data_IF_953193936825
#
_entry.id   IF_953193936825
#
_cell.length_a   1.000
_cell.length_b   1.000
_cell.length_c   1.000
_cell.angle_alpha   90.00
_cell.angle_beta   90.00
_cell.angle_gamma   90.00
#
_symmetry.space_group_name_H-M   'P 1'
#
loop_
_entity.id
_entity.type
_entity.pdbx_description
1 polymer ?
#
# COMPACT_ATOMS: atom_id res chain seq x y z
N UNK A 1 -7.45 20.29 39.99
CA UNK A 1 -7.14 20.33 38.86
C UNK A 1 -5.99 19.60 38.72
N UNK A 2 -6.16 18.56 37.76
CA UNK A 2 -4.60 17.86 36.52
C UNK A 2 -5.22 16.90 35.81
N UNK A 3 -5.95 17.55 34.72
CA UNK A 3 -6.03 16.80 33.28
C UNK A 3 -4.95 15.99 33.06
N UNK A 4 -4.78 14.87 33.13
CA UNK A 4 -3.35 14.25 32.23
C UNK A 4 -4.19 13.80 30.99
N UNK A 5 -3.54 14.62 30.26
CA UNK A 5 -3.92 14.53 28.58
C UNK A 5 -3.85 13.15 28.02
N UNK A 6 -4.64 12.35 27.24
CA UNK A 6 -4.67 11.10 26.85
C UNK A 6 -3.75 11.31 25.28
N UNK A 7 -2.47 10.94 25.55
CA UNK A 7 -1.78 10.96 24.33
C UNK A 7 -2.33 9.44 23.75
N UNK A 8 -2.42 9.37 22.63
CA UNK A 8 -2.88 8.51 21.88
C UNK A 8 -0.66 7.78 21.44
N UNK A 9 -1.00 6.46 21.79
CA UNK A 9 0.41 5.87 21.61
C UNK A 9 0.34 5.49 20.00
N UNK A 10 0.37 6.82 19.56
CA UNK A 10 1.12 6.93 18.18
C UNK A 10 2.57 5.44 17.85
N UNK A 11 2.38 5.14 16.64
CA UNK A 11 3.24 3.96 16.22
C UNK A 11 4.67 4.16 16.71
N UNK A 12 4.99 5.13 17.16
CA UNK A 12 6.77 5.48 17.83
C UNK A 12 7.00 6.22 16.67
N UNK A 13 6.30 6.50 15.81
CA UNK A 13 6.53 7.71 14.35
C UNK A 13 6.42 8.87 15.13
N UNK A 14 7.78 10.13 14.34
CA UNK A 14 7.60 11.12 15.09
C UNK A 14 6.58 12.01 14.32
N UNK A 15 6.41 12.80 15.42
CA UNK A 15 4.90 13.73 14.62
C UNK A 15 5.04 14.38 13.19
N UNK A 16 4.62 13.71 11.89
CA UNK A 16 4.37 14.19 10.52
C UNK A 16 4.50 13.38 10.00
N UNK A 17 4.88 11.73 10.16
CA UNK A 17 5.04 10.55 9.31
C UNK A 17 3.74 9.87 9.18
N UNK A 18 2.85 10.15 9.77
CA UNK A 18 1.70 9.52 9.76
C UNK A 18 0.09 10.55 9.85
N UNK A 19 -0.94 10.04 9.04
CA UNK A 19 -2.08 10.28 9.23
C UNK A 19 -3.23 9.39 9.63
N UNK A 20 -3.56 9.92 10.92
CA UNK A 20 -4.29 9.57 11.71
C UNK A 20 -6.01 9.70 11.12
N UNK A 21 -7.33 8.27 11.61
CA UNK A 21 -8.35 9.01 11.79
C UNK A 21 -9.17 8.16 12.76
N UNK A 22 -9.38 8.74 13.57
CA UNK A 22 -10.53 7.84 14.84
C UNK A 22 -11.56 7.47 14.25
N UNK A 23 -12.10 6.20 14.19
CA UNK A 23 -13.02 5.21 13.93
C UNK A 23 -14.19 4.88 14.79
N UNK A 24 -15.52 4.62 14.59
CA UNK A 24 -16.68 4.78 15.26
C UNK A 24 -16.67 2.82 15.63
N UNK A 25 -16.31 2.67 14.67
CA UNK A 25 -16.98 0.72 14.36
C UNK A 25 -15.75 0.24 13.16
N UNK A 26 -15.79 -0.77 13.32
CA UNK A 26 -14.69 -1.91 12.27
C UNK A 26 -15.05 -3.07 12.33
N UNK A 27 -15.80 -4.00 10.86
CA UNK A 27 -16.11 -4.92 10.97
C UNK A 27 -15.89 -5.97 10.22
N UNK A 28 -15.05 -7.05 10.29
CA UNK A 28 -14.55 -8.14 9.42
C UNK A 28 -15.76 -9.06 8.87
N UNK A 29 -15.61 -9.76 7.71
CA UNK A 29 -16.63 -10.49 7.17
C UNK A 29 -16.04 -11.72 7.98
N UNK A 30 -16.82 -12.77 8.23
CA UNK A 30 -16.58 -14.06 8.68
C UNK A 30 -17.19 -15.05 7.37
N UNK A 31 -16.32 -15.30 6.86
CA UNK A 31 -16.80 -16.66 5.97
C UNK A 31 -17.44 -18.04 6.48
N UNK A 32 -18.64 -17.84 6.10
CA UNK A 32 -19.72 -19.34 6.11
C UNK A 32 -18.79 -20.83 5.81
N UNK A 33 -18.14 -21.34 7.03
CA UNK A 33 -17.70 -22.58 6.94
C UNK A 33 -18.32 -23.73 6.12
N UNK A 34 -18.30 -23.91 4.81
CA UNK A 34 -19.09 -24.88 3.97
C UNK A 34 -18.27 -26.20 3.89
N UNK A 35 -18.65 -26.54 5.21
CA UNK A 35 -17.68 -27.91 5.66
C UNK A 35 -18.16 -28.99 6.12
N UNK A 36 -19.67 -28.52 6.63
CA UNK A 36 -20.54 -29.41 6.50
C UNK A 36 -21.21 -30.38 6.17
N UNK A 37 -21.48 -31.46 5.31
CA UNK A 37 -22.71 -32.17 4.68
C UNK A 37 -23.53 -31.80 4.90
N UNK A 38 -24.58 -31.54 3.85
CA UNK A 38 -26.09 -30.97 3.81
C UNK A 38 -26.74 -32.22 5.06
N UNK A 39 -27.32 -31.95 6.14
CA UNK A 39 -28.37 -32.25 6.72
C UNK A 39 -29.05 -32.96 5.74
N UNK A 40 -30.50 -33.63 5.90
CA UNK A 40 -31.52 -33.59 5.15
C UNK A 40 -32.72 -32.35 5.05
N UNK A 41 -32.58 -31.26 4.15
CA UNK A 41 -33.65 -30.55 4.02
C UNK A 41 -34.22 -29.30 5.01
N UNK A 42 -34.13 -28.41 5.09
CA UNK A 42 -34.95 -27.35 4.93
C UNK A 42 -34.59 -26.04 4.35
N UNK A 43 -35.43 -25.58 2.91
CA UNK A 43 -35.19 -24.27 2.37
C UNK A 43 -34.54 -23.97 0.84
N UNK A 44 -35.59 -23.95 -0.25
CA UNK A 44 -34.87 -23.57 -1.33
C UNK A 44 -34.80 -21.68 -1.20
N UNK A 45 -33.29 -21.07 -0.97
CA UNK A 45 -33.31 -19.92 -2.07
C UNK A 45 -33.11 -18.88 -0.95
N UNK A 46 -32.34 -19.39 0.36
CA UNK A 46 -32.17 -18.07 1.26
C UNK A 46 -30.02 -17.96 1.06
N UNK A 47 -29.72 -17.55 0.02
CA UNK A 47 -28.61 -17.22 0.28
C UNK A 47 -27.94 -16.62 1.81
N UNK A 48 -26.82 -17.47 2.47
CA UNK A 48 -26.52 -17.24 3.77
C UNK A 48 -26.13 -15.76 3.74
N UNK A 49 -26.43 -14.82 4.47
CA UNK A 49 -26.21 -13.47 4.64
C UNK A 49 -24.57 -13.27 5.60
N UNK A 50 -24.29 -12.71 4.74
CA UNK A 50 -22.46 -12.52 5.57
C UNK A 50 -22.75 -12.15 6.86
N UNK A 51 -21.34 -13.36 7.80
CA UNK A 51 -21.38 -12.59 9.02
C UNK A 51 -20.29 -12.04 9.35
N UNK A 52 -20.71 -10.79 10.17
CA UNK A 52 -19.85 -9.81 10.37
C UNK A 52 -19.45 -9.81 11.87
N UNK A 53 -18.28 -9.91 11.74
CA UNK A 53 -17.78 -9.86 13.55
C UNK A 53 -17.44 -8.02 13.69
N UNK A 54 -17.83 -7.90 14.69
CA UNK A 54 -18.01 -6.40 14.78
C UNK A 54 -16.91 -6.09 16.20
N UNK A 55 -16.55 -4.76 15.85
CA UNK A 55 -15.70 -4.30 17.40
C UNK A 55 -16.23 -2.84 17.24
N UNK A 56 -16.11 -2.07 18.40
CA UNK A 56 -16.66 -0.87 18.69
C UNK A 56 -15.62 -0.10 19.22
N UNK A 57 -15.40 1.64 18.83
CA UNK A 57 -14.35 1.98 19.87
C UNK A 57 -15.42 2.52 21.00
N UNK A 58 -14.97 2.16 21.99
CA UNK A 58 -15.16 2.15 23.73
C UNK A 58 -13.66 2.00 24.27
N UNK A 59 -13.95 2.62 25.88
CA UNK A 59 -12.75 2.92 26.91
C UNK A 59 -12.83 0.97 27.17
N UNK A 60 -13.49 0.36 27.31
CA UNK A 60 -12.95 -1.16 27.28
C UNK A 60 -12.00 -1.55 26.87
N UNK A 61 -12.51 -1.92 25.29
CA UNK A 61 -11.68 -1.96 24.71
C UNK A 61 -10.73 -1.68 23.81
N UNK A 62 -11.01 -0.11 23.94
CA UNK A 62 -9.61 0.49 23.51
C UNK A 62 -10.64 1.25 22.28
N UNK A 63 -9.73 2.59 21.50
CA UNK A 63 -10.12 3.70 20.75
C UNK A 63 -10.00 2.66 19.62
N UNK A 64 -10.61 2.57 18.67
CA UNK A 64 -10.01 2.31 16.77
C UNK A 64 -9.59 3.39 16.18
N UNK A 65 -8.29 3.41 15.72
CA UNK A 65 -7.63 3.95 14.87
C UNK A 65 -7.16 3.35 13.10
N UNK A 66 -7.45 4.36 11.79
CA UNK A 66 -7.48 4.10 10.85
C UNK A 66 -5.92 4.63 11.19
N UNK A 67 -4.56 4.37 10.61
CA UNK A 67 -3.44 5.05 10.55
C UNK A 67 -3.11 4.87 8.50
N UNK A 68 -2.44 5.93 7.96
CA UNK A 68 -1.76 5.56 6.90
C UNK A 68 -0.64 6.82 7.06
N UNK A 69 0.60 5.87 6.79
CA UNK A 69 2.11 6.04 7.15
C UNK A 69 2.53 6.74 5.86
N UNK A 70 3.57 7.46 6.00
CA UNK A 70 4.07 7.92 4.79
C UNK A 70 4.55 7.26 3.56
N UNK A 71 5.04 5.47 3.96
CA UNK A 71 5.81 5.01 3.25
C UNK A 71 4.53 4.27 2.40
N UNK A 72 3.24 4.67 3.00
CA UNK A 72 2.16 3.74 2.44
C UNK A 72 1.39 2.63 2.56
N UNK A 73 2.11 2.36 3.72
CA UNK A 73 1.27 1.54 4.65
C UNK A 73 -0.21 1.78 5.52
N UNK A 74 -0.73 0.93 5.48
CA UNK A 74 -2.54 1.00 5.64
C UNK A 74 -2.41 0.09 6.78
N UNK A 75 -2.86 0.83 8.49
CA UNK A 75 -3.26 0.28 9.21
C UNK A 75 -4.67 0.17 9.82
N UNK A 76 -5.32 -0.60 10.84
CA UNK A 76 -6.31 -0.12 11.88
C UNK A 76 -5.63 -0.78 12.56
N UNK A 77 -5.61 -0.49 14.25
CA UNK A 77 -5.53 -0.32 15.70
C UNK A 77 -7.10 -0.78 16.37
N UNK A 78 -7.12 -1.59 17.40
CA UNK A 78 -7.91 -1.11 18.50
C UNK A 78 -7.07 -1.38 19.81
N UNK A 79 -6.73 -0.55 20.53
CA UNK A 79 -5.36 0.22 21.38
C UNK A 79 -3.96 0.02 20.92
N UNK A 80 -3.79 -1.57 21.06
CA UNK A 80 -2.59 -1.86 20.96
C UNK A 80 -2.64 -3.10 19.90
N UNK A 81 -3.41 -3.79 19.84
CA UNK A 81 -3.78 -4.93 18.93
C UNK A 81 -4.20 -4.34 17.09
N UNK A 82 -3.46 -4.48 16.35
CA UNK A 82 -3.68 -4.54 14.76
C UNK A 82 -4.51 -5.50 14.84
N UNK A 83 -5.70 -4.52 13.82
CA UNK A 83 -6.87 -5.39 13.42
C UNK A 83 -6.30 -5.71 11.64
N UNK A 84 -5.91 -4.72 11.37
CA UNK A 84 -5.14 -5.10 9.41
C UNK A 84 -4.18 -4.19 9.65
N UNK A 85 -3.73 -4.55 8.72
CA UNK A 85 -2.07 -3.70 8.38
C UNK A 85 -1.47 -4.07 7.14
N UNK A 86 -1.34 -3.33 5.95
CA UNK A 86 -0.92 -4.20 4.51
C UNK A 86 0.08 -2.44 3.58
N UNK A 87 0.40 -3.00 3.12
CA UNK A 87 1.05 -1.99 2.12
C UNK A 87 -0.57 -1.91 0.79
N UNK A 88 0.12 -0.36 0.58
CA UNK A 88 -1.01 0.38 -0.55
C UNK A 88 -0.05 0.28 -1.48
N UNK A 89 1.11 0.40 -2.01
CA UNK A 89 1.94 0.64 -2.80
C UNK A 89 1.62 -0.85 -3.79
N UNK A 90 1.03 -0.52 -4.62
CA UNK A 90 0.80 -1.60 -5.76
C UNK A 90 -0.38 -2.49 -5.36
N UNK A 91 -1.13 -2.04 -4.99
CA UNK A 91 -2.48 -2.51 -4.02
C UNK A 91 -3.48 -2.54 -5.18
N UNK A 92 -3.64 -1.51 -6.10
CA UNK A 92 -4.73 -1.32 -7.48
C UNK A 92 -5.03 -2.91 -8.04
N UNK A 93 -4.61 -4.01 -7.95
CA UNK A 93 -5.17 -5.52 -8.68
C UNK A 93 -5.81 -6.18 -7.56
N UNK A 94 -5.68 -6.02 -6.56
CA UNK A 94 -6.02 -6.83 -5.39
C UNK A 94 -6.68 -5.67 -4.31
N UNK A 95 -6.48 -4.74 -4.19
CA UNK A 95 -7.44 -4.51 -3.43
C UNK A 95 -8.42 -3.24 -3.53
N UNK A 96 -10.11 -3.36 -3.53
CA UNK A 96 -10.74 -2.81 -3.94
C UNK A 96 -11.63 -1.91 -2.71
N UNK A 97 -12.10 -0.40 -3.05
CA UNK A 97 -12.16 0.52 -1.57
C UNK A 97 -13.42 1.09 -2.41
N UNK A 98 -14.67 1.05 -1.69
CA UNK A 98 -16.00 1.69 -1.77
C UNK A 98 -16.34 2.42 -0.70
N UNK A 99 -16.60 3.86 -0.71
CA UNK A 99 -17.60 5.05 -0.13
C UNK A 99 -18.57 4.63 0.11
N UNK A 100 -19.86 5.25 1.14
CA UNK A 100 -20.98 4.94 1.42
C UNK A 100 -20.64 6.32 2.79
N UNK A 101 -21.03 7.20 2.32
CA UNK A 101 -21.41 8.52 3.58
C UNK A 101 -19.96 8.60 4.09
N UNK A 102 -20.06 8.27 5.63
CA UNK A 102 -18.84 8.22 6.76
C UNK A 102 -18.50 6.70 6.66
N UNK A 103 -18.70 5.71 5.97
CA UNK A 103 -17.80 4.53 5.92
C UNK A 103 -17.56 4.28 4.39
N UNK A 104 -16.40 3.57 4.89
CA UNK A 104 -15.40 2.64 3.69
C UNK A 104 -15.35 1.01 3.79
N UNK A 105 -15.62 0.75 2.77
CA UNK A 105 -15.90 -1.12 3.10
C UNK A 105 -14.58 -1.67 1.75
N UNK A 106 -13.49 -2.38 2.42
CA UNK A 106 -12.44 -3.13 1.78
C UNK A 106 -12.67 -3.98 1.61
N UNK A 107 -12.85 -4.62 0.45
CA UNK A 107 -12.58 -6.26 -0.28
C UNK A 107 -11.16 -6.51 -0.76
N UNK A 108 -10.32 -7.02 -0.40
CA UNK A 108 -8.91 -7.53 -0.71
C UNK A 108 -9.18 -8.99 -1.14
N UNK A 109 -8.50 -9.11 -2.80
CA UNK A 109 -8.89 -10.73 -3.14
C UNK A 109 -6.94 -11.37 -3.23
N UNK A 110 -6.26 -11.93 -2.47
CA UNK A 110 -5.21 -12.74 -3.01
C UNK A 110 -5.11 -13.84 -2.77
N UNK A 111 -4.26 -14.30 -3.62
CA UNK A 111 -4.49 -15.39 -4.29
C UNK A 111 -5.73 -16.67 -3.98
N UNK A 112 -6.98 -15.88 -4.85
CA UNK A 112 -8.28 -16.84 -4.63
C UNK A 112 -9.05 -16.55 -3.34
N UNK A 113 -8.29 -15.76 -2.02
CA UNK A 113 -8.88 -15.47 -0.89
C UNK A 113 -9.17 -14.43 -1.10
N UNK A 114 -10.40 -13.99 -1.02
CA UNK A 114 -11.38 -13.11 -0.80
C UNK A 114 -11.28 -12.43 0.60
N UNK A 115 -11.13 -11.42 1.46
CA UNK A 115 -11.45 -10.96 2.63
C UNK A 115 -12.45 -9.89 2.66
N UNK A 116 -13.05 -9.04 3.59
CA UNK A 116 -14.14 -8.10 3.48
C UNK A 116 -14.15 -7.31 4.76
N UNK A 117 -14.04 -6.40 4.88
CA UNK A 117 -14.33 -5.79 5.96
C UNK A 117 -14.87 -4.21 6.09
N UNK A 118 -15.64 -3.44 6.63
CA UNK A 118 -15.62 -1.88 7.01
C UNK A 118 -15.36 -0.99 7.85
N UNK A 119 -15.09 -0.14 7.47
CA UNK A 119 -14.78 1.12 8.94
C UNK A 119 -16.24 2.25 8.84
N UNK A 120 -16.15 2.50 9.86
CA UNK A 120 -17.17 3.68 10.17
C UNK A 120 -16.26 4.98 11.02
N UNK A 121 -16.43 5.86 10.32
CA UNK A 121 -15.53 7.07 10.69
C UNK A 121 -16.42 7.47 12.16
N UNK A 122 -15.60 8.36 13.59
CA UNK A 122 -16.64 8.44 14.59
C UNK A 122 -16.03 10.32 14.13
N UNK A 123 -16.63 11.23 14.78
CA UNK A 123 -16.56 12.72 14.66
C UNK A 123 -17.65 12.71 15.78
N UNK A 124 -17.44 13.96 16.42
CA UNK A 124 -18.49 14.92 17.47
C UNK A 124 -20.10 15.03 16.83
N UNK A 125 -19.77 15.07 15.83
CA UNK A 125 -21.13 15.45 14.75
C UNK A 125 -20.85 14.79 13.74
N UNK A 126 -22.11 14.08 12.68
CA UNK A 126 -22.28 13.33 11.61
C UNK A 126 -21.07 14.14 10.50
N UNK A 127 -21.31 15.22 10.27
CA UNK A 127 -20.67 16.15 9.22
C UNK A 127 -18.97 15.63 9.87
N UNK A 128 -18.50 15.87 10.94
CA UNK A 128 -17.40 15.94 11.01
C UNK A 128 -16.54 14.24 11.27
N UNK A 129 -17.44 13.54 11.23
CA UNK A 129 -17.01 11.64 10.65
C UNK A 129 -17.47 11.90 8.93
N UNK A 130 -18.31 12.48 8.76
CA UNK A 130 -17.97 12.29 6.92
C UNK A 130 -16.61 13.41 6.83
N UNK A 131 -16.25 14.37 7.17
CA UNK A 131 -15.13 14.98 6.95
C UNK A 131 -13.70 14.08 7.63
N UNK A 132 -13.85 13.42 7.96
CA UNK A 132 -12.83 12.54 8.86
C UNK A 132 -12.81 11.30 7.41
N UNK A 133 -13.98 11.24 7.39
CA UNK A 133 -13.77 10.02 5.67
C UNK A 133 -13.88 10.49 4.49
N UNK A 134 -14.04 11.63 4.10
CA UNK A 134 -13.04 12.46 2.74
C UNK A 134 -12.10 12.49 3.01
N UNK A 135 -11.27 13.17 4.26
CA UNK A 135 -9.81 12.96 4.72
C UNK A 135 -9.10 11.86 3.83
N UNK A 136 -9.65 10.94 4.75
CA UNK A 136 -8.82 9.63 4.18
C UNK A 136 -9.05 8.70 3.12
N UNK A 137 -10.01 9.19 2.47
CA UNK A 137 -10.15 8.52 0.86
C UNK A 137 -9.12 9.13 -0.13
N UNK A 138 -9.16 10.96 0.38
CA UNK A 138 -8.22 12.07 -0.26
C UNK A 138 -6.87 11.47 -0.01
N UNK A 139 -6.47 11.44 0.97
CA UNK A 139 -5.14 10.14 1.22
C UNK A 139 -5.13 8.88 0.32
N UNK A 140 -6.42 7.91 0.59
CA UNK A 140 -5.98 6.90 0.08
C UNK A 140 -6.26 6.82 -1.42
N UNK A 141 -6.59 8.03 -2.17
CA UNK A 141 -6.65 8.21 -3.98
C UNK A 141 -4.84 8.26 -4.10
N UNK A 142 -4.26 8.41 -3.34
CA UNK A 142 -2.72 8.77 -3.30
C UNK A 142 -2.46 7.50 -4.16
N UNK A 143 -2.60 6.14 -3.72
CA UNK A 143 -2.17 4.90 -4.11
C UNK A 143 -3.35 4.06 -4.65
N UNK A 144 -4.55 3.75 -4.16
CA UNK A 144 -6.05 3.22 -5.36
C UNK A 144 -7.14 3.92 -5.38
N UNK A 145 -7.64 3.85 -6.10
CA UNK A 145 -8.87 3.97 -6.48
C UNK A 145 -9.90 3.79 -5.75
N UNK A 146 -10.62 4.89 -5.15
CA UNK A 146 -11.85 4.78 -4.18
C UNK A 146 -13.55 4.68 -5.06
N UNK A 147 -13.67 4.49 -5.14
CA UNK A 147 -15.29 4.26 -5.62
C UNK A 147 -16.24 4.37 -4.87
N UNK A 148 -16.84 5.74 -5.12
CA UNK A 148 -18.52 6.11 -4.81
C UNK A 148 -19.07 5.45 -5.78
N UNK A 149 -20.45 4.95 -5.22
CA UNK A 149 -21.78 4.79 -5.60
C UNK A 149 -22.31 5.83 -5.54
N UNK A 150 -22.26 6.47 -6.57
CA UNK A 150 -23.38 7.42 -7.12
C UNK A 150 -24.82 6.60 -6.97
N UNK A 151 -25.57 7.48 -6.76
CA UNK A 151 -26.66 7.10 -6.76
C UNK A 151 -27.63 6.81 -7.84
N UNK A 152 -26.77 6.32 -9.15
CA UNK A 152 -27.31 5.75 -11.00
C UNK A 152 -27.52 4.28 -11.08
N UNK A 153 -28.63 3.31 -10.34
CA UNK A 153 -29.21 2.45 -10.46
C UNK A 153 -30.69 3.48 -11.06
N UNK A 154 -30.88 4.53 -12.38
CA UNK A 154 -31.89 4.49 -13.15
C UNK A 154 -31.39 5.12 -13.88
N UNK A 155 -30.76 4.77 -14.96
CA UNK A 155 -30.92 5.23 -16.34
C UNK A 155 -29.86 4.33 -17.34
N UNK A 156 -31.00 3.17 -17.88
CA UNK A 156 -30.35 2.73 -19.23
C UNK A 156 -31.20 3.60 -19.82
N UNK A 157 -30.15 4.01 -21.11
CA UNK A 157 -29.89 4.80 -22.33
C UNK A 157 -30.88 5.76 -22.26
N UNK A 158 -30.19 7.20 -22.53
CA UNK A 158 -30.44 7.94 -23.47
C UNK A 158 -29.63 8.31 -23.83
N UNK A 159 -28.94 8.69 -25.43
CA UNK A 159 -27.67 8.85 -25.77
C UNK A 159 -28.16 10.64 -26.72
N UNK A 160 -27.49 11.54 -26.23
CA UNK A 160 -27.83 12.25 -27.71
C UNK A 160 -25.96 12.52 -28.55
N UNK A 161 -26.37 12.65 -29.37
CA UNK A 161 -24.96 12.79 -30.07
C UNK A 161 -24.52 13.92 -30.17
N UNK A 162 -23.09 14.48 -30.82
CA UNK A 162 -23.18 15.79 -31.37
C UNK A 162 -23.50 16.30 -32.25
N UNK A 163 -23.97 16.74 -32.91
CA UNK A 163 -24.34 17.56 -34.76
C UNK A 163 -22.93 18.24 -34.97
N UNK A 164 -22.84 17.84 -36.16
CA UNK A 164 -21.74 18.67 -36.91
C UNK A 164 -21.49 19.80 -37.17
N UNK A 165 -21.16 20.39 -37.26
CA UNK A 165 -20.65 21.73 -37.93
C UNK A 165 -19.27 22.02 -38.70
N UNK A 166 -18.63 22.00 -40.09
CA UNK A 166 -17.90 22.65 -40.93
C UNK A 166 -17.91 23.98 -40.42
N UNK A 167 -16.63 24.83 -40.63
CA UNK A 167 -15.63 24.68 -41.75
C UNK A 167 -14.70 25.99 -41.53
N UNK A 168 -13.71 25.61 -41.97
CA UNK A 168 -12.65 26.78 -42.42
C UNK A 168 -11.73 28.22 -41.32
N UNK A 169 -11.09 29.15 -41.59
CA UNK A 169 -9.19 28.86 -42.15
C UNK A 169 -8.62 29.97 -41.89
N UNK A 170 -7.22 29.59 -41.82
CA UNK A 170 -6.43 30.62 -41.74
C UNK A 170 -5.08 31.34 -40.63
N UNK A 171 -4.12 30.54 -41.03
CA UNK A 171 -3.31 31.30 -41.24
C UNK A 171 -2.67 32.05 -39.87
N UNK A 172 -1.48 32.61 -38.93
CA UNK A 172 0.06 32.46 -39.73
C UNK A 172 0.93 32.55 -38.23
N UNK A 173 1.72 32.10 -37.93
CA UNK A 173 2.75 32.79 -37.36
C UNK A 173 4.01 31.88 -36.87
N UNK A 174 5.56 31.76 -37.37
CA UNK A 174 6.33 31.05 -36.71
C UNK A 174 7.01 31.48 -35.30
N UNK A 175 7.71 30.68 -34.67
CA UNK A 175 8.64 30.88 -34.34
C UNK A 175 9.41 29.43 -33.54
N UNK A 176 10.64 28.96 -34.47
CA UNK A 176 11.74 27.76 -34.19
C UNK A 176 12.41 28.55 -33.10
N UNK A 177 12.55 27.55 -32.15
CA UNK A 177 14.27 27.42 -31.75
C UNK A 177 14.13 26.16 -30.28
N UNK A 178 15.05 24.98 -31.13
CA UNK A 178 15.19 23.96 -30.37
C UNK A 178 15.86 23.95 -28.99
N UNK A 179 15.82 24.35 -27.58
CA UNK A 179 16.99 24.08 -26.96
C UNK A 179 17.23 22.78 -26.53
N UNK A 180 18.28 21.66 -26.87
CA UNK A 180 19.32 20.87 -26.27
C UNK A 180 19.48 21.63 -25.26
N UNK A 181 19.71 20.63 -23.97
CA UNK A 181 20.35 21.24 -22.83
C UNK A 181 21.43 19.97 -23.06
N UNK A 182 22.79 20.55 -23.72
CA UNK A 182 23.97 19.43 -23.73
C UNK A 182 24.56 18.78 -22.47
N UNK A 183 24.64 17.18 -22.93
CA UNK A 183 25.94 16.59 -22.10
C UNK A 183 26.99 16.85 -22.51
N UNK A 184 27.76 17.34 -21.62
CA UNK A 184 29.19 17.69 -21.85
C UNK A 184 30.07 16.18 -21.49
N UNK A 185 30.32 16.58 -22.54
CA UNK A 185 31.79 15.34 -22.97
C UNK A 185 32.90 15.87 -22.97
N UNK A 186 33.39 15.34 -21.86
CA UNK A 186 35.02 15.44 -21.67
C UNK A 186 35.76 14.49 -21.86
N UNK A 187 36.20 14.45 -22.84
CA UNK A 187 37.65 13.90 -23.59
C UNK A 187 38.83 12.45 -23.03
N UNK A 188 38.35 11.89 -23.39
CA UNK A 188 39.57 10.77 -23.61
C UNK A 188 40.45 11.12 -24.02
N UNK A 189 41.68 10.64 -23.21
CA UNK A 189 43.25 10.66 -23.24
C UNK A 189 43.50 9.14 -22.92
N UNK A 190 44.03 8.65 -23.70
CA UNK A 190 44.65 7.37 -23.60
C UNK A 190 46.02 7.48 -23.39
N UNK A 191 46.38 6.85 -22.55
CA UNK A 191 47.73 7.07 -22.16
C UNK A 191 48.18 5.14 -21.76
N UNK A 192 48.83 5.10 -22.62
CA UNK A 192 48.80 3.26 -22.38
C UNK A 192 50.20 2.92 -21.46
N UNK A 193 50.06 2.39 -20.47
CA UNK A 193 51.77 2.33 -19.51
C UNK A 193 50.63 0.93 -19.01
N UNK A 194 52.01 -0.16 -19.34
CA UNK A 194 52.15 -1.41 -18.92
C UNK A 194 52.73 -2.15 -17.91
N UNK A 195 51.91 -2.90 -16.81
CA UNK A 195 52.28 -4.00 -15.88
C UNK A 195 52.67 -3.28 -14.93
N UNK A 196 52.56 -3.82 -13.44
CA UNK A 196 52.94 -4.04 -11.81
C UNK A 196 51.35 -4.33 -11.24
N UNK A 197 51.63 -5.50 -10.52
CA UNK A 197 50.72 -5.93 -9.40
C UNK A 197 49.27 -5.82 -9.06
N UNK A 198 49.07 -7.28 -8.51
CA UNK A 198 47.76 -7.31 -8.03
C UNK A 198 46.94 -6.20 -7.30
N UNK A 199 46.04 -5.66 -7.65
CA UNK A 199 44.80 -5.08 -6.93
C UNK A 199 43.52 -6.15 -7.83
N UNK A 200 43.16 -6.51 -7.01
CA UNK A 200 41.62 -7.57 -6.76
C UNK A 200 40.80 -6.19 -7.60
N UNK A 201 40.42 -6.54 -8.97
CA UNK A 201 39.91 -5.49 -9.64
C UNK A 201 38.58 -5.38 -8.73
N UNK A 202 37.95 -4.47 -8.32
CA UNK A 202 37.14 -4.33 -7.16
C UNK A 202 35.59 -4.28 -8.17
N UNK A 203 35.31 -5.16 -8.67
CA UNK A 203 34.46 -5.41 -9.99
C UNK A 203 33.39 -6.48 -9.44
N UNK A 204 32.87 -6.56 -8.43
CA UNK A 204 32.42 -8.09 -8.33
C UNK A 204 31.01 -7.74 -9.34
N UNK A 205 30.58 -8.98 -9.88
CA UNK A 205 29.77 -9.14 -10.90
C UNK A 205 28.06 -9.08 -10.41
N UNK A 206 27.05 -8.79 -11.23
CA UNK A 206 25.52 -8.65 -10.07
C UNK A 206 25.50 -10.44 -9.75
N UNK A 207 25.75 -11.63 -10.68
CA UNK A 207 25.79 -12.61 -10.54
C UNK A 207 26.22 -12.98 -9.13
N UNK A 208 27.85 -12.69 -9.11
CA UNK A 208 28.55 -13.01 -7.99
C UNK A 208 27.84 -12.93 -6.33
N UNK A 209 27.94 -11.42 -6.74
CA UNK A 209 26.88 -10.95 -5.43
C UNK A 209 25.74 -11.49 -4.97
N UNK A 210 24.53 -11.97 -6.00
CA UNK A 210 23.48 -12.75 -5.38
C UNK A 210 24.01 -14.29 -5.41
N UNK A 211 25.39 -14.67 -5.68
CA UNK A 211 25.68 -16.07 -5.23
C UNK A 211 25.80 -15.66 -3.24
N UNK A 212 27.27 -15.10 -3.01
CA UNK A 212 27.26 -14.93 -1.65
C UNK A 212 26.49 -14.63 -0.88
N UNK A 213 25.35 -13.59 -1.03
CA UNK A 213 24.25 -13.06 -0.70
C UNK A 213 23.05 -14.67 -0.23
N UNK A 214 23.02 -15.21 -0.73
CA UNK A 214 22.18 -16.78 -0.92
C UNK A 214 23.12 -17.85 -0.28
N UNK A 215 24.26 -17.80 -0.50
CA UNK A 215 25.22 -18.50 0.51
C UNK A 215 25.94 -18.47 1.85
N UNK A 216 25.17 -17.53 1.93
CA UNK A 216 25.70 -16.98 3.41
C UNK A 216 27.10 -16.71 3.43
N UNK A 217 28.18 -16.22 2.45
CA UNK A 217 29.33 -16.02 2.29
C UNK A 217 29.86 -14.96 3.23
N UNK A 218 31.26 -14.71 3.53
CA UNK A 218 32.09 -13.75 3.84
C UNK A 218 31.66 -12.49 2.47
N UNK A 219 30.78 -11.34 2.99
CA UNK A 219 30.99 -10.35 1.94
C UNK A 219 32.66 -9.19 2.61
N UNK A 220 32.88 -8.85 1.30
CA UNK A 220 33.64 -7.61 1.45
C UNK A 220 33.06 -6.45 2.43
N UNK A 221 34.64 -6.15 2.94
CA UNK A 221 33.92 -5.30 4.60
C UNK A 221 33.36 -4.14 4.21
N UNK A 222 32.85 -3.32 3.06
CA UNK A 222 32.27 -2.45 2.59
C UNK A 222 30.91 -2.87 2.62
N UNK A 223 30.20 -4.27 2.76
CA UNK A 223 29.04 -4.38 2.98
C UNK A 223 28.54 -4.71 4.23
N UNK A 224 29.54 -4.57 5.05
CA UNK A 224 29.20 -4.94 6.48
C UNK A 224 29.04 -3.65 7.21
N UNK A 225 28.87 -2.18 6.46
CA UNK A 225 28.56 -1.18 6.79
C UNK A 225 26.69 -1.25 7.03
N UNK A 226 26.03 -1.06 7.44
CA UNK A 226 24.65 -0.63 8.29
C UNK A 226 24.44 0.65 7.76
N UNK A 227 24.19 1.22 6.79
CA UNK A 227 23.64 2.25 6.41
C UNK A 227 22.24 2.67 7.50
N UNK A 228 22.36 2.07 7.99
CA UNK A 228 20.87 2.06 9.01
C UNK A 228 21.27 2.41 9.82
N UNK A 229 20.98 3.33 11.10
CA UNK A 229 21.49 3.45 12.73
C UNK A 229 20.39 2.26 13.50
N UNK A 230 20.89 2.01 14.53
CA UNK A 230 19.70 0.66 15.55
C UNK A 230 18.50 1.78 15.64
N UNK A 231 18.38 3.03 15.63
CA UNK A 231 17.32 4.21 15.75
C UNK A 231 16.23 3.93 14.73
N UNK A 232 16.77 3.52 13.36
CA UNK A 232 15.77 3.88 12.07
C UNK A 232 15.37 2.42 11.89
N UNK A 233 16.16 1.21 11.92
CA UNK A 233 15.63 -0.12 11.92
C UNK A 233 14.92 -0.77 12.59
N UNK A 234 14.63 -0.25 13.74
CA UNK A 234 13.47 -0.80 14.38
C UNK A 234 12.05 -0.28 13.80
N UNK A 235 12.00 1.03 13.65
CA UNK A 235 10.70 1.31 13.25
C UNK A 235 10.77 0.79 11.56
N UNK A 236 11.49 0.72 10.93
CA UNK A 236 11.67 -0.37 9.43
C UNK A 236 11.10 -1.64 10.00
N UNK A 237 11.72 -2.31 10.78
CA UNK A 237 11.41 -3.85 10.72
C UNK A 237 9.68 -4.04 11.09
N UNK A 238 9.55 -3.35 12.31
CA UNK A 238 8.21 -3.20 13.01
C UNK A 238 7.47 -2.51 11.55
N UNK A 239 7.20 -1.91 10.72
CA UNK A 239 6.45 -1.55 9.68
C UNK A 239 6.51 -2.78 8.52
N UNK A 240 7.44 -3.77 8.43
CA UNK A 240 8.00 -4.72 7.79
C UNK A 240 6.82 -6.08 8.73
N UNK A 241 7.00 -6.17 9.82
CA UNK A 241 6.30 -7.26 10.41
C UNK A 241 4.51 -6.90 10.69
N UNK A 242 4.44 -6.04 10.37
CA UNK A 242 3.09 -5.12 10.27
C UNK A 242 1.98 -5.07 8.89
N UNK A 243 3.66 -5.75 7.66
CA UNK A 243 2.40 -5.73 6.68
C UNK A 243 1.99 -7.52 6.55
N UNK A 244 0.93 -7.55 6.38
CA UNK A 244 0.87 -9.08 5.94
C UNK A 244 1.19 -9.94 4.90
N UNK A 245 1.58 -8.77 3.79
CA UNK A 245 1.98 -9.16 2.33
C UNK A 245 3.88 -9.15 2.32
N UNK A 246 4.40 -9.15 3.90
CA UNK A 246 5.59 -8.68 3.50
C UNK A 246 6.49 -10.03 3.68
N UNK A 247 6.48 -11.22 4.20
CA UNK A 247 6.42 -12.92 3.64
C UNK A 247 6.35 -13.03 2.20
N UNK A 248 5.60 -12.67 1.66
CA UNK A 248 5.79 -12.77 0.68
C UNK A 248 6.60 -12.18 -0.40
N UNK A 249 6.43 -10.80 -0.23
CA UNK A 249 7.51 -10.08 -0.59
C UNK A 249 9.01 -10.66 -0.62
N UNK A 250 9.18 -11.00 0.67
CA UNK A 250 10.49 -11.87 0.74
C UNK A 250 10.78 -13.33 0.23
N UNK A 251 9.42 -13.75 0.00
CA UNK A 251 9.84 -14.81 -0.90
C UNK A 251 10.25 -14.51 -2.84
N UNK A 252 9.31 -13.63 -3.23
CA UNK A 252 9.82 -13.09 -4.62
C UNK A 252 10.67 -12.53 -4.48
N UNK A 253 11.50 -11.61 -3.88
CA UNK A 253 12.90 -11.26 -3.67
C UNK A 253 13.73 -12.61 -3.88
N UNK A 254 13.99 -13.39 -2.70
CA UNK A 254 14.48 -14.41 -2.45
C UNK A 254 14.73 -14.84 -4.35
N UNK A 255 13.32 -15.47 -4.68
CA UNK A 255 13.50 -15.96 -6.05
C UNK A 255 13.86 -14.99 -7.17
N UNK A 256 14.02 -14.17 -6.84
CA UNK A 256 14.83 -13.11 -7.99
C UNK A 256 15.84 -12.94 -7.82
N UNK A 257 16.44 -13.56 -6.95
CA UNK A 257 18.02 -13.16 -6.55
C UNK A 257 18.75 -14.57 -6.65
N UNK A 258 17.62 -15.94 -6.68
CA UNK A 258 18.12 -17.48 -7.37
C UNK A 258 18.29 -17.13 -8.35
N UNK A 259 17.56 -16.17 -9.77
CA UNK A 259 17.74 -16.23 -10.84
C UNK A 259 18.98 -15.67 -11.49
N UNK A 260 19.46 -14.49 -10.34
CA UNK A 260 20.72 -13.64 -10.66
C UNK A 260 21.52 -14.48 -10.81
N UNK A 261 21.53 -15.52 -9.43
CA UNK A 261 22.85 -16.46 -9.30
C UNK A 261 22.75 -17.67 -10.08
N UNK A 262 22.30 -17.55 -11.04
CA UNK A 262 21.75 -18.84 -12.05
C UNK A 262 21.63 -20.22 -11.65
N UNK A 263 20.78 -20.24 -10.62
CA UNK A 263 20.19 -21.10 -9.36
C UNK A 263 18.71 -21.73 -9.83
N UNK A 264 18.81 -22.53 -11.11
CA UNK A 264 16.89 -22.68 -11.25
C UNK A 264 16.37 -22.96 -10.10
N UNK A 265 15.03 -22.53 -10.07
CA UNK A 265 14.20 -23.79 -8.67
C UNK A 265 13.83 -24.63 -9.31
#
# INVERSE_FOLDING_TARGET
MAEAGKVPLSLGLAGGEATEWPLQRYARCIPSNTGDPPGPRLDVGTVPSPTWKVFDSNEESGYLVLTIVVSGHFFIFQGQTLLEGFSLIGSKDWLKIVRRVDCLLFGTTIKDKSRLFRVQFSGESKEQALEHCCSCVQKLAQYVTVQVPDGNIQELQLNPGPPQASESQGKDSANSVPWQHGFHQHSEQQVCVKAGTGTSDGRTSLTQLAQTLLASEELPHVYEQSAWGAEELGPFLRLCLMDQNFPAFVEEVEKELKKLAGLRN
#
